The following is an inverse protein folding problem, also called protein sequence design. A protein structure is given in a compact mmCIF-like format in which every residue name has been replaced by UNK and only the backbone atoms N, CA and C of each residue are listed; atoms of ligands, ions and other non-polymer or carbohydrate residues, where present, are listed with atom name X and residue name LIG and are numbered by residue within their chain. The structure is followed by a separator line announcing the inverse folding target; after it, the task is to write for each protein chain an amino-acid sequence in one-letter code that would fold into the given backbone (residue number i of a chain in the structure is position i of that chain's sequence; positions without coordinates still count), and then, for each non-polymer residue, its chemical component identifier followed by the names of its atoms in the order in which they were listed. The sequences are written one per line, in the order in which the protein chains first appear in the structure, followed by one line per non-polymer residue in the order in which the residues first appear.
data_IF_256385256070
#
_entry.id   IF_256385256070
#
_cell.length_a   1.000
_cell.length_b   1.000
_cell.length_c   1.000
_cell.angle_alpha   90.00
_cell.angle_beta   90.00
_cell.angle_gamma   90.00
#
_symmetry.space_group_name_H-M   'P 1'
#
loop_
_entity.id
_entity.type
_entity.pdbx_description
1 polymer ?
#
# COMPACT_ATOMS: atom_id res chain seq x y z
N UNK A 1 -56.80 65.54 -23.93
CA UNK A 1 -55.93 64.75 -22.87
C UNK A 1 -55.89 63.39 -23.12
N UNK A 2 -54.27 63.04 -23.60
CA UNK A 2 -53.65 61.81 -24.35
C UNK A 2 -53.21 61.14 -22.35
N UNK A 3 -53.74 60.19 -22.26
CA UNK A 3 -52.83 58.73 -21.39
C UNK A 3 -52.52 58.22 -22.15
N UNK A 4 -51.04 58.32 -21.40
CA UNK A 4 -50.18 57.28 -22.33
C UNK A 4 -50.01 56.08 -21.09
N UNK A 5 -50.07 54.65 -21.62
CA UNK A 5 -50.54 53.56 -20.79
C UNK A 5 -48.87 53.03 -21.02
N UNK A 6 -47.86 52.89 -19.98
CA UNK A 6 -46.45 52.23 -19.74
C UNK A 6 -46.64 50.92 -19.69
N UNK A 7 -45.91 50.21 -20.77
CA UNK A 7 -46.08 48.67 -20.53
C UNK A 7 -44.61 48.22 -19.90
N UNK A 8 -44.69 47.69 -19.30
CA UNK A 8 -43.26 47.37 -18.63
C UNK A 8 -43.20 45.54 -18.90
N UNK A 9 -42.42 45.50 -19.73
CA UNK A 9 -41.66 44.49 -20.01
C UNK A 9 -40.55 43.91 -18.87
N UNK A 10 -41.24 42.52 -18.45
CA UNK A 10 -40.68 42.06 -16.98
C UNK A 10 -39.33 41.30 -18.05
N UNK A 11 -38.39 41.53 -18.23
CA UNK A 11 -37.37 40.37 -18.66
C UNK A 11 -36.87 39.32 -17.47
N UNK A 12 -37.48 38.09 -17.72
CA UNK A 12 -36.73 36.79 -17.07
C UNK A 12 -35.80 36.31 -17.52
N UNK A 13 -34.44 36.76 -16.29
CA UNK A 13 -33.38 36.29 -16.64
C UNK A 13 -33.62 34.85 -16.17
N UNK A 14 -33.21 33.55 -17.23
CA UNK A 14 -33.18 31.99 -16.75
C UNK A 14 -31.46 31.99 -17.31
N UNK A 15 -31.41 32.13 -15.43
CA UNK A 15 -30.16 31.54 -15.18
C UNK A 15 -29.91 30.27 -15.63
N UNK A 16 -29.35 29.64 -17.15
CA UNK A 16 -28.53 28.82 -17.51
C UNK A 16 -28.04 27.83 -16.77
N UNK A 17 -28.28 27.39 -15.67
CA UNK A 17 -27.16 26.27 -14.90
C UNK A 17 -26.64 25.24 -16.16
N UNK A 18 -25.46 25.62 -16.42
CA UNK A 18 -24.77 24.59 -17.30
C UNK A 18 -24.30 23.50 -16.55
N UNK A 19 -24.59 22.53 -15.72
CA UNK A 19 -24.19 21.51 -15.60
C UNK A 19 -23.68 20.61 -16.36
N UNK A 20 -21.88 21.01 -16.21
CA UNK A 20 -20.61 20.28 -16.71
C UNK A 20 -20.95 19.08 -16.50
N UNK A 21 -20.92 17.92 -17.31
CA UNK A 21 -21.14 16.79 -17.51
C UNK A 21 -20.18 16.25 -16.80
N UNK A 22 -20.22 15.18 -15.39
CA UNK A 22 -18.83 14.87 -15.43
C UNK A 22 -18.02 14.15 -15.98
N UNK A 23 -16.84 13.81 -16.09
CA UNK A 23 -15.67 12.77 -16.75
C UNK A 23 -15.98 11.84 -15.96
N UNK A 24 -15.79 11.77 -15.13
CA UNK A 24 -15.92 10.76 -14.57
C UNK A 24 -17.21 11.16 -12.95
N UNK A 25 -16.95 9.36 -12.44
CA UNK A 25 -18.35 9.32 -11.10
C UNK A 25 -17.56 8.16 -10.53
N UNK A 26 -17.61 8.24 -9.20
CA UNK A 26 -16.71 7.62 -8.64
C UNK A 26 -17.82 7.43 -6.89
N UNK A 27 -17.82 6.64 -5.75
CA UNK A 27 -18.27 6.29 -4.36
C UNK A 27 -17.14 6.90 -3.64
N UNK A 28 -17.79 7.80 -2.70
CA UNK A 28 -16.46 8.60 -1.51
C UNK A 28 -15.82 6.93 -1.25
N UNK A 29 -14.25 7.48 -0.97
CA UNK A 29 -13.35 6.68 -0.51
C UNK A 29 -12.74 5.69 -1.13
N UNK A 30 -13.75 5.14 -2.80
CA UNK A 30 -13.23 4.40 -3.40
C UNK A 30 -12.65 4.92 -4.90
N UNK A 31 -11.60 3.89 -5.45
CA UNK A 31 -10.81 4.60 -6.25
C UNK A 31 -11.58 5.12 -7.83
N UNK A 32 -11.03 6.20 -8.45
CA UNK A 32 -11.15 6.23 -10.00
C UNK A 32 -10.07 6.46 -10.41
N UNK A 33 -9.97 5.65 -11.73
CA UNK A 33 -8.92 5.78 -12.55
C UNK A 33 -8.85 6.40 -14.03
N UNK A 34 -8.05 8.16 -13.58
CA UNK A 34 -8.23 9.00 -14.64
C UNK A 34 -6.87 8.72 -15.88
N UNK A 35 -7.10 8.42 -17.41
CA UNK A 35 -6.44 8.36 -17.86
C UNK A 35 -6.34 9.73 -18.63
N UNK A 36 -4.85 9.75 -18.97
CA UNK A 36 -4.13 11.27 -19.48
C UNK A 36 -3.21 10.70 -21.08
N UNK A 37 -3.34 11.49 -21.79
CA UNK A 37 -2.51 11.13 -23.06
C UNK A 37 -1.22 12.23 -23.49
N UNK A 38 -0.42 11.53 -23.33
CA UNK A 38 0.76 12.92 -23.58
C UNK A 38 0.99 12.88 -25.13
N UNK A 39 0.78 14.38 -25.16
CA UNK A 39 1.61 14.97 -26.97
C UNK A 39 2.48 14.53 -27.27
N UNK A 40 3.58 14.32 -26.14
CA UNK A 40 5.11 13.64 -26.77
C UNK A 40 5.18 12.36 -26.41
N UNK A 41 6.78 12.10 -27.02
CA UNK A 41 7.51 10.85 -26.52
C UNK A 41 8.87 11.04 -25.67
N UNK A 42 8.72 10.29 -24.69
CA UNK A 42 10.23 10.16 -24.04
C UNK A 42 11.27 9.00 -24.12
N UNK A 43 11.92 9.15 -23.79
CA UNK A 43 12.89 7.92 -24.07
C UNK A 43 12.94 7.23 -22.73
N UNK A 44 13.24 7.86 -21.56
CA UNK A 44 12.63 7.59 -20.31
C UNK A 44 11.16 7.98 -19.42
N UNK A 45 10.38 7.74 -19.59
CA UNK A 45 9.23 8.83 -19.27
C UNK A 45 9.14 8.57 -17.50
N UNK A 46 9.74 7.63 -16.86
CA UNK A 46 10.07 7.56 -15.57
C UNK A 46 10.72 8.56 -15.07
N UNK A 47 11.84 8.76 -15.36
CA UNK A 47 12.85 9.75 -14.99
C UNK A 47 13.14 11.25 -15.58
N UNK A 48 12.24 11.49 -17.05
CA UNK A 48 11.75 12.73 -17.40
C UNK A 48 11.33 13.18 -17.25
N UNK A 49 9.71 12.37 -17.14
CA UNK A 49 8.64 13.67 -16.74
C UNK A 49 7.93 13.15 -15.46
N UNK A 50 7.87 14.10 -13.87
CA UNK A 50 6.60 14.23 -13.48
C UNK A 50 5.34 14.92 -13.91
N UNK A 51 3.96 13.62 -12.90
CA UNK A 51 2.83 14.56 -13.20
C UNK A 51 2.31 14.48 -12.26
N UNK A 52 1.41 15.92 -11.76
CA UNK A 52 0.85 15.15 -10.24
C UNK A 52 -0.46 16.37 -10.61
N UNK A 53 -1.67 15.89 -9.56
CA UNK A 53 -2.81 16.39 -10.31
C UNK A 53 -3.28 16.71 -8.50
N UNK A 54 -3.89 18.22 -8.82
CA UNK A 54 -4.38 18.71 -7.37
C UNK A 54 -5.96 18.88 -7.81
N UNK A 55 -6.60 18.11 -6.87
CA UNK A 55 -8.81 18.09 -6.72
C UNK A 55 -8.68 18.96 -5.85
N UNK A 56 -9.93 19.72 -5.99
CA UNK A 56 -10.12 20.70 -5.00
C UNK A 56 -11.52 20.11 -4.69
N UNK A 57 -11.97 20.51 -3.81
CA UNK A 57 -13.67 20.70 -3.10
C UNK A 57 -13.89 21.87 -3.44
N UNK A 58 -15.70 22.61 -3.80
CA UNK A 58 -15.78 22.84 -3.66
C UNK A 58 -16.12 24.16 -2.43
N UNK A 59 -15.58 23.52 -1.17
CA UNK A 59 -14.72 24.30 -0.02
C UNK A 59 -13.63 24.54 0.04
N UNK A 60 -13.08 24.35 -1.01
CA UNK A 60 -11.38 25.18 -1.20
C UNK A 60 -10.41 23.76 -0.55
N UNK A 61 -11.35 22.75 0.15
CA UNK A 61 -10.06 21.28 0.35
C UNK A 61 -9.65 20.97 -0.71
N UNK A 62 -8.26 20.84 -0.83
CA UNK A 62 -7.09 20.17 -2.06
C UNK A 62 -6.53 18.56 -1.36
N UNK A 63 -6.68 18.05 -2.37
CA UNK A 63 -5.66 16.87 -2.06
C UNK A 63 -4.96 16.48 -3.68
N UNK A 64 -3.46 16.40 -3.02
CA UNK A 64 -2.98 16.25 -3.86
C UNK A 64 -2.46 14.80 -5.10
N UNK A 65 -2.65 14.25 -5.83
CA UNK A 65 -1.81 13.14 -6.03
C UNK A 65 -0.71 13.44 -7.22
N UNK A 66 0.21 11.86 -7.20
CA UNK A 66 1.19 12.06 -7.98
C UNK A 66 -0.15 10.95 -9.78
N UNK A 67 0.76 11.32 -10.82
CA UNK A 67 0.25 10.62 -12.18
C UNK A 67 1.68 9.20 -12.22
N UNK A 68 1.24 8.49 -12.62
CA UNK A 68 2.22 7.62 -13.15
C UNK A 68 2.20 7.03 -14.59
N UNK A 69 2.85 6.48 -15.32
CA UNK A 69 3.14 6.56 -17.09
C UNK A 69 3.18 5.01 -16.75
N UNK A 70 2.23 4.77 -17.45
CA UNK A 70 1.67 3.17 -18.26
C UNK A 70 2.08 2.44 -19.36
N UNK A 71 2.75 2.67 -19.69
CA UNK A 71 3.41 2.69 -21.24
C UNK A 71 2.94 3.67 -22.64
N UNK A 72 4.13 3.70 -23.43
CA UNK A 72 3.93 4.43 -24.45
C UNK A 72 3.80 5.71 -23.73
N UNK A 73 2.61 6.46 -24.39
CA UNK A 73 1.93 7.89 -24.20
C UNK A 73 1.33 7.66 -23.30
N UNK A 74 0.63 6.97 -22.74
CA UNK A 74 -0.29 6.89 -21.25
C UNK A 74 0.46 7.41 -20.05
N UNK A 75 -0.41 8.09 -19.21
CA UNK A 75 -0.60 8.68 -17.86
C UNK A 75 -1.72 8.35 -17.51
N UNK A 76 -1.74 7.71 -16.07
CA UNK A 76 -2.73 7.50 -15.21
C UNK A 76 -2.70 8.02 -13.94
N UNK A 77 -3.98 8.40 -13.46
CA UNK A 77 -4.19 9.33 -11.90
C UNK A 77 -4.90 8.37 -11.45
N UNK A 78 -5.01 7.93 -10.31
CA UNK A 78 -5.72 7.38 -9.31
C UNK A 78 -6.39 8.42 -8.06
N UNK A 79 -7.30 8.60 -7.90
CA UNK A 79 -8.23 9.46 -6.96
C UNK A 79 -9.52 9.09 -6.34
N UNK A 80 -9.41 8.83 -4.75
CA UNK A 80 -10.65 8.24 -3.66
C UNK A 80 -11.00 9.09 -3.60
N UNK A 81 -12.22 10.20 -3.98
CA UNK A 81 -12.56 11.90 -3.13
C UNK A 81 -13.15 11.60 -1.64
N UNK A 82 -13.03 12.29 -0.92
CA UNK A 82 -13.09 12.09 0.70
C UNK A 82 -14.27 12.45 1.19
N UNK A 83 -15.30 13.16 -0.13
CA UNK A 83 -16.72 13.78 0.17
C UNK A 83 -17.34 14.05 -1.07
N UNK A 84 -18.59 13.68 -0.55
CA UNK A 84 -19.88 13.18 -1.70
C UNK A 84 -20.09 14.61 -2.62
N UNK A 85 -19.08 15.04 -2.73
CA UNK A 85 -19.28 16.58 -3.71
C UNK A 85 -18.78 16.46 -5.42
N UNK A 86 -18.75 17.16 -6.23
CA UNK A 86 -18.48 17.28 -7.02
C UNK A 86 -16.47 17.75 -6.88
N UNK A 87 -15.41 17.89 -7.29
CA UNK A 87 -13.60 17.42 -7.28
C UNK A 87 -13.97 18.27 -8.79
N UNK A 88 -12.89 19.57 -8.68
CA UNK A 88 -12.50 19.57 -9.75
C UNK A 88 -10.72 18.95 -9.80
N UNK A 89 -10.12 18.49 -11.36
CA UNK A 89 -8.90 18.06 -11.17
C UNK A 89 -8.03 19.14 -11.78
N UNK A 90 -6.88 19.89 -11.53
CA UNK A 90 -6.26 19.95 -12.32
C UNK A 90 -4.58 19.70 -12.53
N UNK A 91 -4.36 19.29 -13.55
CA UNK A 91 -2.75 18.81 -13.91
C UNK A 91 -1.09 19.69 -13.78
N UNK A 92 -0.67 19.06 -13.29
CA UNK A 92 0.68 20.27 -13.45
C UNK A 92 1.98 18.77 -14.07
N UNK A 93 2.74 19.56 -14.70
CA UNK A 93 3.68 18.36 -15.53
C UNK A 93 5.06 19.02 -15.62
N UNK A 94 5.96 18.81 -15.16
CA UNK A 94 7.43 19.25 -15.41
C UNK A 94 7.85 19.56 -16.68
N UNK A 95 7.01 18.79 -17.54
CA UNK A 95 7.43 19.78 -18.83
C UNK A 95 5.95 20.24 -19.26
N UNK A 96 6.02 21.57 -18.96
CA UNK A 96 5.02 22.67 -19.33
C UNK A 96 4.20 22.62 -20.62
N UNK A 97 5.41 21.99 -22.19
CA UNK A 97 4.64 22.55 -22.83
C UNK A 97 4.19 21.04 -23.41
N UNK A 98 3.89 19.96 -22.75
CA UNK A 98 3.25 18.62 -23.00
C UNK A 98 1.94 19.29 -22.34
N UNK A 99 1.33 19.55 -23.57
CA UNK A 99 -0.74 19.86 -23.39
C UNK A 99 -1.53 18.67 -23.42
N UNK A 100 -0.93 17.64 -23.34
CA UNK A 100 -1.75 16.69 -23.05
C UNK A 100 -1.42 15.87 -21.51
N UNK A 101 -0.52 16.74 -20.80
CA UNK A 101 -0.38 16.28 -19.56
C UNK A 101 -0.11 17.91 -18.65
N UNK A 102 -0.29 18.89 -19.32
CA UNK A 102 0.21 19.74 -18.38
C UNK A 102 -1.42 20.67 -18.34
N UNK A 103 -1.77 21.18 -17.54
CA UNK A 103 -3.16 21.87 -17.32
C UNK A 103 -3.94 21.34 -17.70
N UNK A 104 -4.58 20.03 -17.54
CA UNK A 104 -5.52 19.35 -17.95
C UNK A 104 -6.43 19.38 -16.74
N UNK A 105 -8.15 20.16 -17.37
CA UNK A 105 -8.76 19.83 -16.00
C UNK A 105 -10.33 19.30 -16.37
N UNK A 106 -10.23 18.25 -15.42
CA UNK A 106 -11.44 17.44 -15.17
C UNK A 106 -12.17 17.84 -14.34
N UNK A 107 -13.77 17.44 -13.81
CA UNK A 107 -14.94 17.12 -12.82
C UNK A 107 -15.26 15.50 -12.51
N UNK A 108 -14.56 15.41 -11.53
CA UNK A 108 -15.20 13.29 -10.71
C UNK A 108 -16.39 14.14 -9.96
N UNK A 109 -17.54 13.74 -10.19
CA UNK A 109 -18.42 13.46 -9.21
C UNK A 109 -18.31 11.96 -8.53
N UNK A 110 -18.06 12.59 -6.76
CA UNK A 110 -18.02 11.75 -5.89
C UNK A 110 -19.98 11.37 -5.67
N UNK A 111 -19.83 10.51 -5.47
CA UNK A 111 -21.32 9.85 -4.74
C UNK A 111 -20.97 9.19 -3.47
N UNK A 112 -22.30 9.45 -2.86
CA UNK A 112 -22.35 9.23 -1.09
C UNK A 112 -21.93 7.43 -1.37
N UNK A 113 -20.69 7.14 -0.30
CA UNK A 113 -20.10 5.49 -0.32
C UNK A 113 -21.91 4.69 0.16
N UNK A 114 -22.79 3.61 -0.53
CA UNK A 114 -23.90 2.96 0.45
C UNK A 114 -23.61 1.56 0.39
N UNK A 115 -22.49 0.83 0.28
CA UNK A 115 -22.27 -0.11 0.21
C UNK A 115 -21.73 -0.81 1.97
N UNK A 116 -21.44 -1.96 2.29
CA UNK A 116 -21.45 -2.42 3.46
C UNK A 116 -20.04 -2.99 3.93
N UNK A 117 -19.01 -1.89 3.49
CA UNK A 117 -17.48 -2.35 3.37
C UNK A 117 -16.89 -1.43 4.53
N UNK A 118 -16.60 -1.58 5.62
CA UNK A 118 -16.18 -1.06 6.60
C UNK A 118 -15.36 0.73 6.11
N UNK A 119 -14.43 0.25 5.36
CA UNK A 119 -13.34 1.12 5.22
C UNK A 119 -13.80 2.15 4.25
N UNK A 120 -14.90 1.84 3.45
CA UNK A 120 -14.94 2.88 2.63
C UNK A 120 -16.42 4.13 3.75
N UNK A 121 -17.09 2.99 4.19
CA UNK A 121 -18.07 3.73 5.07
C UNK A 121 -17.43 4.97 6.08
N UNK A 122 -16.39 4.95 6.04
CA UNK A 122 -15.64 5.40 7.55
C UNK A 122 -14.38 6.04 6.90
N UNK A 123 -14.05 5.42 5.90
CA UNK A 123 -12.84 5.98 5.33
C UNK A 123 -11.89 5.91 5.39
N UNK A 124 -10.39 5.85 4.77
CA UNK A 124 -9.00 5.48 5.07
C UNK A 124 -8.13 6.03 6.57
N UNK A 125 -8.06 5.10 7.26
CA UNK A 125 -6.79 4.57 8.38
C UNK A 125 -5.90 6.20 8.92
N UNK A 126 -6.18 6.53 10.15
CA UNK A 126 -5.52 7.61 10.87
C UNK A 126 -5.01 7.42 11.65
N UNK A 127 -3.88 7.63 12.31
CA UNK A 127 -3.72 7.63 13.75
C UNK A 127 -4.53 8.42 14.52
N UNK A 128 -5.03 7.44 15.64
CA UNK A 128 -5.92 7.85 16.83
C UNK A 128 -5.42 8.67 17.35
N UNK A 129 -6.07 10.24 18.32
CA UNK A 129 -5.47 11.34 18.55
C UNK A 129 -4.48 10.72 20.01
N UNK A 130 -4.92 9.67 20.76
CA UNK A 130 -3.91 9.45 21.76
C UNK A 130 -2.81 8.98 21.24
N UNK A 131 -2.20 8.65 20.16
CA UNK A 131 -1.75 8.03 19.09
C UNK A 131 -1.06 6.81 19.74
N UNK A 132 -2.51 5.93 20.12
CA UNK A 132 -2.06 4.24 20.35
C UNK A 132 -2.89 3.24 19.33
N UNK A 133 -3.52 3.77 18.16
CA UNK A 133 -4.35 3.06 17.63
C UNK A 133 -4.35 3.54 16.20
N UNK A 134 -4.88 2.45 16.03
CA UNK A 134 -5.30 2.97 14.62
C UNK A 134 -7.01 3.39 14.82
N UNK A 135 -7.34 3.94 14.33
CA UNK A 135 -8.92 4.85 13.70
C UNK A 135 -9.34 4.43 12.43
N UNK A 136 -10.55 4.84 11.56
CA UNK A 136 -11.28 5.13 10.34
C UNK A 136 -11.13 6.49 10.43
N UNK A 137 -11.20 7.09 9.32
CA UNK A 137 -11.19 8.69 8.90
C UNK A 137 -12.37 9.47 10.19
N UNK A 138 -13.51 8.54 10.23
CA UNK A 138 -14.42 9.51 11.29
C UNK A 138 -14.31 9.08 12.62
N UNK A 139 -12.41 8.43 13.10
CA UNK A 139 -12.53 8.00 14.00
C UNK A 139 -12.84 6.89 14.42
N UNK A 140 -13.67 6.17 14.23
CA UNK A 140 -14.08 4.84 14.21
C UNK A 140 -13.04 3.92 14.65
N UNK A 141 -12.77 3.07 16.13
CA UNK A 141 -11.43 1.70 15.90
C UNK A 141 -11.50 1.13 14.89
N UNK A 142 -9.98 0.91 14.67
CA UNK A 142 -9.94 -0.34 13.76
C UNK A 142 -8.75 -1.34 14.33
N UNK A 143 -9.49 -2.64 14.58
CA UNK A 143 -8.17 -3.37 14.75
C UNK A 143 -7.52 -3.83 13.65
N UNK A 144 -6.41 -4.08 13.74
CA UNK A 144 -5.43 -4.99 13.24
C UNK A 144 -5.50 -5.99 13.41
N UNK A 145 -5.90 -6.90 12.57
CA UNK A 145 -6.01 -8.87 12.21
C UNK A 145 -5.28 -9.12 10.99
N UNK A 146 -4.10 -9.18 10.50
CA UNK A 146 -3.31 -9.84 9.44
C UNK A 146 -2.82 -10.81 9.34
N UNK A 147 -3.47 -11.25 8.32
CA UNK A 147 -2.52 -12.21 7.62
C UNK A 147 -1.28 -11.74 6.87
N UNK A 148 -0.38 -13.11 6.84
CA UNK A 148 0.90 -12.62 6.14
C UNK A 148 0.95 -13.44 4.96
N UNK A 149 1.25 -12.43 4.05
CA UNK A 149 1.60 -13.22 2.35
C UNK A 149 2.72 -12.58 1.73
N UNK A 150 3.62 -12.26 1.91
CA UNK A 150 5.19 -11.84 1.59
C UNK A 150 5.31 -12.13 -0.27
N UNK A 151 4.95 -13.25 -0.47
CA UNK A 151 5.41 -13.40 -1.86
C UNK A 151 3.63 -13.24 -2.80
N UNK A 152 2.89 -12.88 -2.55
CA UNK A 152 1.66 -12.77 -2.91
C UNK A 152 1.91 -12.51 -4.65
N UNK A 153 2.63 -11.79 -4.71
CA UNK A 153 2.74 -11.34 -6.51
C UNK A 153 2.81 -12.51 -7.21
N UNK A 154 3.13 -14.01 -6.91
CA UNK A 154 3.47 -15.25 -7.23
C UNK A 154 2.18 -16.18 -7.55
N UNK A 155 1.00 -15.67 -6.26
CA UNK A 155 -0.18 -16.61 -6.15
C UNK A 155 -1.09 -16.07 -7.36
N UNK A 156 -1.78 -16.97 -7.67
CA UNK A 156 -1.78 -17.10 -9.43
C UNK A 156 -3.58 -16.65 -9.10
N UNK A 157 -3.55 -15.60 -10.17
CA UNK A 157 -4.59 -14.63 -9.89
C UNK A 157 -6.48 -15.23 -11.02
N UNK A 158 -5.75 -15.96 -11.85
CA UNK A 158 -6.95 -16.30 -13.37
C UNK A 158 -6.68 -18.10 -12.83
N UNK A 159 -5.92 -18.52 -12.11
CA UNK A 159 -6.25 -20.32 -11.91
C UNK A 159 -5.66 -20.70 -10.72
N UNK A 160 -5.87 -21.58 -10.34
CA UNK A 160 -5.16 -22.61 -9.02
C UNK A 160 -4.61 -23.83 -9.38
N UNK A 161 -3.53 -24.39 -8.30
CA UNK A 161 -3.21 -25.62 -8.30
C UNK A 161 -4.14 -26.69 -7.55
N UNK A 162 -5.36 -26.35 -7.19
CA UNK A 162 -5.98 -27.08 -6.32
C UNK A 162 -7.50 -27.24 -7.56
N UNK A 163 -7.83 -28.93 -7.57
CA UNK A 163 -9.10 -29.17 -8.26
C UNK A 163 -10.18 -28.50 -7.58
N UNK A 164 -11.07 -27.51 -8.34
CA UNK A 164 -12.13 -26.90 -7.66
C UNK A 164 -12.07 -25.57 -7.32
N UNK A 165 -10.78 -24.87 -7.76
CA UNK A 165 -10.22 -23.72 -6.62
C UNK A 165 -10.28 -23.04 -7.80
N UNK A 166 -10.93 -22.01 -8.51
CA UNK A 166 -10.53 -20.90 -9.61
C UNK A 166 -9.69 -20.27 -10.23
N UNK A 167 -9.23 -19.60 -8.53
CA UNK A 167 -8.51 -18.40 -8.30
C UNK A 167 -7.39 -19.14 -7.34
N UNK A 168 -6.56 -19.05 -6.98
CA UNK A 168 -5.54 -19.15 -5.67
C UNK A 168 -5.54 -17.91 -4.81
N UNK A 169 -5.15 -16.55 -5.42
CA UNK A 169 -5.18 -15.62 -4.89
C UNK A 169 -6.80 -14.88 -4.46
N UNK A 170 -7.81 -15.16 -5.12
CA UNK A 170 -9.21 -14.90 -4.88
C UNK A 170 -9.51 -15.46 -3.47
N UNK A 171 -9.41 -16.61 -3.57
CA UNK A 171 -9.72 -17.82 -2.61
C UNK A 171 -9.50 -17.44 -1.46
N UNK A 172 -7.96 -17.19 -1.63
CA UNK A 172 -7.35 -16.64 0.15
C UNK A 172 -7.80 -15.63 0.88
N UNK A 173 -8.03 -14.89 -0.43
CA UNK A 173 -8.13 -13.06 0.17
C UNK A 173 -10.36 -13.87 0.81
N UNK A 174 -10.45 -14.33 -0.38
CA UNK A 174 -11.91 -14.27 0.62
C UNK A 174 -12.15 -15.46 1.34
N UNK A 175 -11.44 -16.34 1.44
CA UNK A 175 -11.65 -17.08 2.79
C UNK A 175 -11.23 -15.63 3.97
N UNK A 176 -10.16 -15.18 3.58
CA UNK A 176 -9.55 -14.57 5.36
C UNK A 176 -10.94 -13.30 5.52
N UNK A 177 -11.35 -12.88 4.71
CA UNK A 177 -12.60 -12.42 5.20
C UNK A 177 -13.86 -12.90 5.97
N UNK A 178 -14.46 -14.32 5.14
CA UNK A 178 -14.64 -14.95 6.15
C UNK A 178 -13.82 -15.03 7.19
N UNK A 179 -13.40 -14.97 7.53
CA UNK A 179 -12.59 -15.66 8.83
C UNK A 179 -12.53 -14.10 9.62
N UNK A 180 -12.54 -12.76 9.24
CA UNK A 180 -12.44 -11.77 10.32
C UNK A 180 -11.45 -11.01 10.21
N UNK A 181 -10.46 -11.23 9.16
CA UNK A 181 -9.03 -10.90 9.17
C UNK A 181 -9.47 -9.46 8.59
N UNK A 182 -8.98 -8.03 8.50
CA UNK A 182 -9.14 -6.74 8.30
C UNK A 182 -7.31 -6.31 7.13
N UNK A 183 -6.97 -7.19 7.84
CA UNK A 183 -5.17 -6.49 7.01
C UNK A 183 -4.60 -7.50 6.39
N UNK A 184 -4.63 -7.29 4.62
CA UNK A 184 -3.58 -8.17 4.06
C UNK A 184 -2.26 -8.18 3.79
N UNK A 185 -1.16 -8.30 4.98
CA UNK A 185 0.11 -8.03 4.71
C UNK A 185 0.98 -8.59 3.55
N UNK A 186 1.71 -7.49 2.99
CA UNK A 186 2.18 -8.28 1.38
C UNK A 186 3.80 -7.72 1.35
N UNK A 187 4.46 -7.97 0.60
CA UNK A 187 5.68 -7.71 0.08
C UNK A 187 5.33 -7.72 -1.37
N UNK A 188 5.94 -6.40 -2.33
CA UNK A 188 5.52 -5.98 -3.43
C UNK A 188 5.82 -6.98 -4.14
N UNK A 189 7.86 -6.96 -4.04
CA UNK A 189 8.67 -6.97 -4.89
C UNK A 189 9.51 -8.16 -4.61
N UNK A 190 9.50 -9.03 -3.76
CA UNK A 190 9.82 -10.22 -3.97
C UNK A 190 10.75 -11.16 -4.67
N UNK A 191 11.56 -11.06 -5.37
CA UNK A 191 12.13 -12.35 -6.37
C UNK A 191 11.82 -13.39 -5.58
N UNK A 192 11.30 -14.39 -6.37
CA UNK A 192 11.47 -15.58 -6.28
C UNK A 192 12.58 -16.24 -5.55
N UNK A 193 12.52 -16.07 -4.35
CA UNK A 193 13.47 -16.79 -3.39
C UNK A 193 14.25 -18.22 -4.16
N UNK A 194 14.92 -18.18 -5.15
CA UNK A 194 15.29 -19.35 -5.84
C UNK A 194 16.20 -18.97 -7.45
N UNK A 195 16.17 -18.12 -7.75
CA UNK A 195 17.44 -17.38 -8.70
C UNK A 195 18.33 -16.44 -8.38
N UNK A 196 19.82 -17.17 -7.91
CA UNK A 196 20.80 -16.63 -7.69
C UNK A 196 20.95 -15.85 -6.49
N UNK A 197 20.15 -15.57 -5.58
CA UNK A 197 20.17 -14.72 -4.40
C UNK A 197 21.13 -15.95 -3.25
N UNK A 198 22.20 -15.24 -2.66
CA UNK A 198 23.13 -15.84 -1.52
C UNK A 198 21.92 -15.77 -0.57
N UNK A 199 21.03 -15.48 -0.22
CA UNK A 199 20.20 -15.50 0.44
C UNK A 199 19.31 -16.34 0.26
N UNK A 200 19.33 -17.49 0.78
CA UNK A 200 18.16 -18.09 0.98
C UNK A 200 16.97 -18.45 -0.64
N UNK A 201 16.50 -19.40 -0.30
CA UNK A 201 15.67 -19.79 -2.01
C UNK A 201 15.64 -20.98 -2.58
N UNK A 202 15.04 -21.71 -2.79
CA UNK A 202 15.20 -22.98 -3.70
C UNK A 202 14.41 -22.97 -5.18
N UNK A 203 14.76 -23.77 -5.90
CA UNK A 203 14.25 -23.26 -7.32
C UNK A 203 12.82 -22.95 -7.52
N UNK A 204 12.30 -21.57 -8.24
CA UNK A 204 11.06 -21.52 -8.26
C UNK A 204 11.15 -21.66 -9.76
N UNK A 205 9.97 -22.14 -10.32
CA UNK A 205 9.75 -22.74 -12.17
C UNK A 205 9.60 -21.48 -12.74
N UNK A 206 8.70 -20.47 -12.67
CA UNK A 206 8.23 -19.31 -12.94
C UNK A 206 6.67 -20.06 -13.83
N UNK A 207 7.19 -21.10 -14.16
CA UNK A 207 6.29 -21.10 -15.13
C UNK A 207 4.99 -20.60 -15.32
N UNK A 208 4.03 -21.13 -14.49
CA UNK A 208 2.72 -20.49 -14.02
C UNK A 208 2.12 -19.67 -13.19
N UNK A 209 3.50 -18.46 -13.20
CA UNK A 209 3.46 -16.96 -12.31
C UNK A 209 2.80 -16.32 -12.92
N UNK A 210 2.10 -14.97 -11.97
CA UNK A 210 2.06 -13.62 -12.78
C UNK A 210 3.21 -13.26 -12.96
N UNK A 211 3.30 -11.89 -13.86
CA UNK A 211 4.62 -10.74 -14.11
C UNK A 211 4.84 -10.47 -12.95
N UNK A 212 6.01 -10.19 -12.88
CA UNK A 212 6.74 -9.41 -11.60
C UNK A 212 7.33 -8.04 -12.34
N UNK A 213 7.55 -7.22 -11.21
CA UNK A 213 8.83 -6.38 -11.23
C UNK A 213 10.24 -6.75 -10.72
N UNK A 214 11.10 -5.96 -12.03
CA UNK A 214 12.55 -6.23 -11.44
C UNK A 214 13.21 -5.36 -11.83
N UNK A 215 14.01 -4.50 -10.47
CA UNK A 215 14.62 -2.98 -11.04
C UNK A 215 16.17 -2.92 -10.31
N UNK A 216 17.09 -4.55 -10.99
CA UNK A 216 18.05 -4.73 -10.92
C UNK A 216 18.89 -3.85 -11.85
N UNK A 217 18.27 -3.66 -12.67
CA UNK A 217 18.70 -2.57 -13.99
C UNK A 217 18.44 -1.16 -14.41
N UNK A 218 17.03 -0.90 -12.88
CA UNK A 218 16.53 0.07 -12.71
C UNK A 218 14.56 0.09 -13.85
N UNK A 219 13.73 1.30 -13.52
CA UNK A 219 12.64 0.58 -14.30
C UNK A 219 12.09 1.57 -15.36
N UNK A 220 12.19 0.18 -16.45
CA UNK A 220 11.36 0.32 -17.43
C UNK A 220 10.02 -0.01 -18.12
N UNK A 221 9.87 -0.03 -19.49
CA UNK A 221 8.34 -0.80 -20.16
C UNK A 221 7.97 -1.98 -19.47
N UNK A 222 9.03 -2.88 -19.34
CA UNK A 222 9.84 -4.56 -19.38
C UNK A 222 8.51 -4.56 -17.47
N UNK A 223 8.79 -3.52 -17.00
CA UNK A 223 8.64 -4.12 -15.73
C UNK A 223 7.10 -3.81 -15.10
N UNK A 224 6.25 -3.43 -16.40
CA UNK A 224 4.94 -2.62 -16.32
C UNK A 224 3.74 -4.18 -16.13
N UNK A 225 4.47 -4.83 -16.74
CA UNK A 225 3.09 -6.57 -16.62
C UNK A 225 3.50 -6.41 -15.05
N UNK A 226 4.07 -6.52 -14.47
CA UNK A 226 4.75 -6.51 -12.99
C UNK A 226 3.53 -5.94 -12.52
N UNK A 227 3.87 -4.27 -12.48
CA UNK A 227 3.06 -3.53 -12.29
C UNK A 227 1.48 -3.56 -12.54
N UNK A 228 0.99 -4.26 -13.91
CA UNK A 228 -0.51 -4.57 -14.23
C UNK A 228 -0.96 -5.48 -12.44
N UNK A 229 -0.20 -6.94 -12.84
CA UNK A 229 -0.20 -7.57 -12.04
C UNK A 229 -0.26 -7.45 -10.11
N UNK A 230 0.22 -6.42 -9.90
CA UNK A 230 0.07 -5.92 -8.20
C UNK A 230 -1.38 -4.97 -8.61
N UNK A 231 -1.38 -4.22 -9.55
CA UNK A 231 -2.48 -3.48 -9.24
C UNK A 231 -4.24 -4.22 -9.68
N UNK A 232 -4.25 -4.95 -9.97
CA UNK A 232 -5.65 -6.11 -10.23
C UNK A 232 -5.74 -6.64 -8.56
N UNK A 233 -4.70 -7.04 -7.73
CA UNK A 233 -4.15 -7.64 -6.60
C UNK A 233 -4.75 -7.03 -5.66
N UNK A 234 -4.16 -5.59 -6.06
CA UNK A 234 -4.32 -4.43 -4.85
C UNK A 234 -5.97 -3.84 -4.81
N UNK A 235 -6.09 -4.04 -6.37
CA UNK A 235 -8.17 -3.66 -6.88
C UNK A 235 -8.58 -5.07 -5.83
N UNK A 236 -8.20 -6.28 -6.01
CA UNK A 236 -9.36 -7.20 -5.50
C UNK A 236 -9.18 -6.94 -3.68
N UNK A 237 -8.10 -7.04 -2.97
CA UNK A 237 -8.00 -6.90 -1.63
C UNK A 237 -9.02 -5.65 -1.19
N UNK A 238 -8.86 -4.43 -2.19
CA UNK A 238 -9.65 -3.42 -1.44
C UNK A 238 -11.35 -3.49 -2.10
N UNK A 239 -11.35 -3.68 -2.99
CA UNK A 239 -13.03 -4.57 -2.91
C UNK A 239 -13.29 -5.29 -2.67
N UNK A 240 -13.28 -6.38 -1.68
CA UNK A 240 -13.27 -7.21 -0.30
C UNK A 240 -13.07 -6.21 1.01
N UNK A 241 -12.54 -5.01 0.85
CA UNK A 241 -13.09 -4.12 2.16
C UNK A 241 -11.59 -4.58 2.99
N UNK A 242 -10.97 -5.07 2.89
CA UNK A 242 -9.45 -5.21 3.38
C UNK A 242 -8.69 -3.97 2.99
N UNK A 243 -7.92 -3.92 4.05
CA UNK A 243 -6.82 -3.09 4.35
C UNK A 243 -5.42 -3.60 3.47
N UNK A 244 -4.34 -3.44 3.15
CA UNK A 244 -3.14 -3.89 2.45
C UNK A 244 -2.21 -2.84 3.07
N UNK A 245 -1.99 -3.73 4.41
CA UNK A 245 -0.26 -3.42 4.72
C UNK A 245 1.03 -4.13 3.87
N UNK A 246 1.47 -2.91 3.16
CA UNK A 246 2.54 -3.22 2.33
C UNK A 246 3.60 -2.99 2.73
N UNK A 247 4.53 -4.12 2.34
CA UNK A 247 5.81 -3.34 2.25
C UNK A 247 6.57 -2.81 1.00
N UNK A 248 6.66 -2.14 0.64
CA UNK A 248 6.63 -1.30 -0.60
C UNK A 248 8.53 -1.45 -1.59
N UNK A 249 8.02 -1.38 -2.77
CA UNK A 249 9.67 -1.47 -3.57
C UNK A 249 10.29 -2.31 -3.78
N UNK A 250 11.30 -3.02 -2.36
CA UNK A 250 11.98 -4.12 -2.40
C UNK A 250 12.54 -4.91 -1.38
N UNK A 251 12.47 -6.17 -1.58
CA UNK A 251 13.25 -6.74 -0.28
C UNK A 251 14.75 -5.93 0.55
N UNK A 252 14.88 -5.88 1.81
CA UNK A 252 15.78 -5.35 2.46
C UNK A 252 17.09 -6.00 1.55
N UNK A 253 18.49 -5.96 1.83
CA UNK A 253 19.61 -6.71 1.07
C UNK A 253 19.47 -5.82 -0.88
N UNK A 254 18.11 -6.07 -1.19
CA UNK A 254 18.27 -5.13 -2.81
C UNK A 254 18.89 -4.25 -2.91
N UNK A 255 18.92 -3.27 -2.32
CA UNK A 255 19.37 -1.92 -2.43
C UNK A 255 21.11 -2.12 -2.23
N UNK A 256 21.66 -2.77 -1.53
CA UNK A 256 23.00 -3.51 -1.14
C UNK A 256 23.65 -4.51 -1.68
N UNK A 257 22.59 -5.25 -2.64
CA UNK A 257 23.43 -5.89 -3.79
C UNK A 257 23.44 -5.79 -5.25
N UNK A 258 22.57 -4.63 -5.89
CA UNK A 258 22.36 -3.87 -6.76
C UNK A 258 23.06 -2.47 -6.31
N UNK A 259 23.55 -1.50 -5.85
CA UNK A 259 23.63 -0.14 -5.43
C UNK A 259 23.65 0.81 -6.23
N UNK A 260 24.19 0.52 -7.63
CA UNK A 260 23.95 1.33 -8.69
C UNK A 260 22.48 1.61 -9.37
N UNK A 261 21.70 0.29 -8.81
CA UNK A 261 20.15 0.64 -9.46
C UNK A 261 19.26 1.14 -8.29
N UNK A 262 19.59 0.98 -7.36
CA UNK A 262 18.81 1.64 -6.01
C UNK A 262 19.74 2.65 -5.45
N UNK A 263 20.06 3.88 -6.42
CA UNK A 263 20.04 5.06 -5.87
C UNK A 263 19.41 5.75 -4.89
N UNK A 264 19.77 6.69 -4.02
CA UNK A 264 18.80 7.35 -3.24
C UNK A 264 17.28 7.90 -3.86
N UNK A 265 17.75 8.57 -4.95
CA UNK A 265 17.09 9.16 -6.01
C UNK A 265 16.35 8.27 -7.04
N UNK A 266 16.32 7.02 -7.13
CA UNK A 266 16.35 6.09 -7.33
C UNK A 266 14.78 5.52 -6.57
N UNK A 267 15.08 5.34 -5.10
CA UNK A 267 13.99 5.23 -4.37
C UNK A 267 13.06 5.32 -4.09
N UNK A 268 13.31 7.56 -3.94
CA UNK A 268 12.80 8.10 -3.94
C UNK A 268 11.57 7.92 -5.08
N UNK A 269 12.10 8.30 -6.31
CA UNK A 269 10.95 8.37 -7.74
C UNK A 269 10.31 7.15 -7.63
N UNK A 270 10.99 6.19 -6.99
CA UNK A 270 10.40 4.39 -7.24
C UNK A 270 9.00 4.53 -6.65
N UNK A 271 9.55 4.88 -5.05
CA UNK A 271 8.37 5.08 -4.18
C UNK A 271 7.39 6.34 -4.25
N UNK A 272 7.82 7.14 -4.89
CA UNK A 272 6.85 8.76 -5.29
C UNK A 272 5.20 7.71 -6.77
N UNK A 273 6.28 6.81 -7.30
CA UNK A 273 5.45 5.68 -8.34
C UNK A 273 4.72 4.71 -8.26
N UNK A 274 4.75 4.33 -6.94
CA UNK A 274 4.64 3.12 -5.71
C UNK A 274 3.03 4.26 -5.12
N UNK A 275 3.76 5.28 -4.97
CA UNK A 275 2.18 5.67 -4.38
C UNK A 275 1.29 6.64 -5.01
N UNK A 276 1.51 6.61 -6.14
CA UNK A 276 0.82 7.04 -7.16
C UNK A 276 -0.39 6.30 -7.53
N UNK A 277 0.13 4.70 -8.22
CA UNK A 277 -0.52 3.57 -8.07
C UNK A 277 -1.55 3.10 -6.99
N UNK A 278 -0.81 3.14 -6.22
CA UNK A 278 -1.70 2.51 -4.77
C UNK A 278 -2.47 3.35 -3.96
N UNK A 279 -1.71 4.32 -3.12
CA UNK A 279 -2.23 5.54 -2.22
C UNK A 279 -3.66 6.03 -2.49
N UNK A 280 -4.46 5.55 -3.68
CA UNK A 280 -5.62 5.84 -3.87
C UNK A 280 -6.75 4.47 -3.09
N UNK A 281 -6.00 3.50 -2.69
CA UNK A 281 -6.80 2.38 -2.53
C UNK A 281 -6.32 2.27 -0.50
N UNK A 282 -7.62 1.65 0.73
CA UNK A 282 -6.68 0.89 1.34
C UNK A 282 -5.86 0.63 1.70
N UNK A 283 -4.65 1.25 2.51
CA UNK A 283 -3.35 1.26 2.35
C UNK A 283 -2.71 1.28 4.10
N UNK A 284 -1.60 0.63 4.84
CA UNK A 284 -1.18 0.77 5.70
C UNK A 284 0.61 0.61 5.24
N UNK A 285 1.45 1.99 4.92
CA UNK A 285 2.60 1.70 4.03
C UNK A 285 3.54 1.68 5.53
N UNK A 286 4.21 0.23 4.77
CA UNK A 286 5.27 -0.50 6.20
C UNK A 286 6.61 -0.30 5.23
N UNK A 287 6.82 0.51 4.22
CA UNK A 287 8.24 0.69 3.54
C UNK A 287 8.97 0.20 2.65
N UNK A 288 9.70 -1.25 3.91
CA UNK A 288 9.86 -1.97 3.24
C UNK A 288 10.26 -3.42 4.71
N UNK A 289 10.66 -4.49 4.15
CA UNK A 289 10.93 -5.67 5.76
C UNK A 289 12.06 -5.61 6.28
N UNK A 290 11.73 -5.57 7.08
CA UNK A 290 13.12 -5.89 8.18
C UNK A 290 14.37 -5.00 8.31
N UNK A 291 14.35 -3.95 8.00
CA UNK A 291 15.12 -2.25 7.68
C UNK A 291 15.35 -1.33 8.72
N UNK A 292 15.60 -2.10 10.26
CA UNK A 292 16.11 -1.48 11.61
C UNK A 292 16.67 -2.27 12.59
N UNK A 293 18.34 -2.14 12.83
CA UNK A 293 19.01 -1.25 12.30
C UNK A 293 20.05 -1.86 11.13
N UNK A 294 20.55 -3.39 11.42
CA UNK A 294 21.69 -4.27 10.65
C UNK A 294 21.68 -5.20 10.94
N UNK A 295 20.62 -6.19 11.33
CA UNK A 295 21.04 -7.84 11.46
C UNK A 295 21.42 -8.24 10.21
N UNK A 296 20.73 -7.65 9.21
CA UNK A 296 21.61 -8.33 8.30
C UNK A 296 23.32 -7.73 7.45
N UNK A 297 24.04 -6.71 8.49
CA UNK A 297 24.77 -6.38 8.28
C UNK A 297 25.20 -5.80 6.90
N UNK A 298 24.27 -5.22 6.06
CA UNK A 298 23.81 -4.93 5.43
C UNK A 298 23.70 -2.76 5.01
N UNK A 299 23.24 -2.65 6.02
CA UNK A 299 23.38 -1.27 5.84
C UNK A 299 23.86 -0.58 7.44
N UNK A 300 24.12 0.50 7.11
CA UNK A 300 24.72 1.62 8.08
C UNK A 300 24.27 3.01 8.09
N UNK A 301 24.52 3.86 9.01
CA UNK A 301 23.95 5.08 9.14
C UNK A 301 23.90 6.45 7.90
N UNK A 302 24.89 5.54 6.98
CA UNK A 302 24.74 6.46 5.44
C UNK A 302 23.80 5.66 4.53
N UNK A 303 23.97 4.46 4.26
CA UNK A 303 23.08 3.35 3.46
C UNK A 303 21.64 3.17 3.66
N UNK A 304 21.35 3.49 4.91
CA UNK A 304 19.38 3.42 4.83
C UNK A 304 19.14 4.61 4.79
N UNK A 305 19.80 5.62 4.13
CA UNK A 305 19.16 7.22 3.74
C UNK A 305 18.53 6.75 2.50
N UNK A 306 18.92 5.58 1.81
CA UNK A 306 18.11 4.85 0.81
C UNK A 306 16.24 4.61 0.90
N UNK A 307 16.48 3.88 2.51
CA UNK A 307 15.10 3.44 2.99
C UNK A 307 14.37 4.85 3.28
N UNK A 308 14.76 5.86 3.88
CA UNK A 308 14.34 7.19 4.34
C UNK A 308 14.00 7.73 3.26
N UNK A 309 14.49 8.14 2.08
CA UNK A 309 14.23 8.20 0.45
C UNK A 309 12.46 7.65 0.54
N UNK A 310 12.43 6.76 0.70
CA UNK A 310 10.99 5.53 0.53
C UNK A 310 10.29 6.45 1.15
N UNK A 311 10.66 6.46 2.43
CA UNK A 311 9.16 7.42 3.80
C UNK A 311 9.42 8.44 2.91
N UNK A 312 9.92 9.24 3.03
CA UNK A 312 9.55 10.47 2.69
C UNK A 312 9.32 10.79 1.17
N UNK A 313 9.18 10.44 0.48
CA UNK A 313 8.47 10.09 -0.80
C UNK A 313 7.12 9.87 -0.58
N UNK A 314 7.07 8.87 0.10
CA UNK A 314 5.52 8.62 0.18
C UNK A 314 4.55 9.74 1.30
N UNK A 315 5.15 10.46 2.72
CA UNK A 315 5.13 11.77 3.11
C UNK A 315 4.44 12.87 1.93
N UNK A 316 5.67 12.98 0.94
CA UNK A 316 5.61 14.18 0.24
C UNK A 316 4.40 13.97 -0.92
N UNK A 317 4.20 12.82 -1.33
CA UNK A 317 2.96 12.56 -2.57
C UNK A 317 2.05 11.74 -2.00
N UNK A 318 1.25 11.32 -0.96
CA UNK A 318 0.28 10.58 -0.19
C UNK A 318 -0.88 11.89 0.18
N UNK A 319 -1.45 12.20 -0.23
CA UNK A 319 -2.07 13.14 0.05
C UNK A 319 -3.25 12.91 0.71
N UNK A 320 -3.52 11.58 1.01
CA UNK A 320 -4.85 11.01 2.44
C UNK A 320 -4.00 10.59 3.38
N UNK A 321 -2.05 11.19 3.64
CA UNK A 321 -1.44 10.62 4.61
C UNK A 321 -1.87 9.51 5.43
N UNK A 322 -1.83 8.33 4.30
CA UNK A 322 -1.75 6.85 5.25
C UNK A 322 -0.65 6.72 6.16
N UNK A 323 -1.42 5.89 7.35
CA UNK A 323 -0.05 5.61 7.96
C UNK A 323 1.31 4.71 7.86
N UNK A 324 2.12 5.18 7.71
CA UNK A 324 4.36 5.05 7.58
C UNK A 324 4.28 4.17 8.84
N UNK A 325 5.07 3.29 8.40
CA UNK A 325 6.02 2.31 9.36
C UNK A 325 7.41 2.24 8.39
N UNK A 326 8.15 1.63 9.43
CA UNK A 326 9.37 0.46 8.53
C UNK A 326 8.69 -0.65 9.03
N UNK A 327 8.96 -2.05 8.65
CA UNK A 327 9.07 -2.72 9.60
C UNK A 327 10.28 -3.77 10.07
N UNK A 328 10.45 -3.69 11.30
CA UNK A 328 12.09 -3.87 12.07
C UNK A 328 11.69 -4.79 12.13
N UNK A 329 13.45 -5.09 12.62
CA UNK A 329 13.82 -6.67 12.53
C UNK A 329 13.30 -6.90 13.61
N UNK A 330 14.17 -8.19 13.63
CA UNK A 330 13.63 -9.01 15.15
C UNK A 330 13.97 -7.83 16.80
N UNK A 331 12.92 -8.21 17.54
CA UNK A 331 12.64 -7.59 19.00
C UNK A 331 14.79 -8.01 19.81
N UNK A 332 14.96 -8.85 19.39
CA UNK A 332 16.63 -8.91 19.96
C UNK A 332 17.34 -7.80 19.58
N UNK A 333 17.66 -7.57 18.25
CA UNK A 333 18.05 -6.79 17.45
C UNK A 333 18.07 -5.09 17.45
N UNK A 334 16.43 -4.73 17.45
CA UNK A 334 15.62 -3.56 17.51
C UNK A 334 14.63 -3.23 18.52
N UNK A 335 15.18 -1.95 19.06
CA UNK A 335 13.69 -1.97 19.98
C UNK A 335 13.47 -0.24 19.52
N UNK A 336 12.76 0.36 20.22
CA UNK A 336 11.89 1.77 20.20
C UNK A 336 12.90 2.84 20.70
N UNK A 337 14.00 2.22 21.30
CA UNK A 337 15.08 3.55 21.61
C UNK A 337 16.28 3.58 21.01
N UNK A 338 16.48 2.39 20.02
CA UNK A 338 17.55 2.66 19.20
C UNK A 338 17.57 2.37 17.84
N UNK A 339 16.12 1.97 17.52
CA UNK A 339 15.76 2.54 16.41
C UNK A 339 16.13 3.41 15.36
N UNK A 340 16.51 3.65 14.04
CA UNK A 340 17.04 4.55 13.47
C UNK A 340 15.76 5.14 12.70
N UNK A 341 14.46 4.84 12.53
CA UNK A 341 13.06 5.31 12.38
C UNK A 341 12.06 6.28 13.57
N UNK A 342 13.04 5.85 14.93
CA UNK A 342 12.24 6.29 15.59
C UNK A 342 11.52 7.77 15.85
N UNK A 343 12.43 8.91 15.26
CA UNK A 343 12.49 10.08 14.87
C UNK A 343 12.39 10.87 13.82
N UNK A 344 11.87 9.79 13.16
CA UNK A 344 11.49 10.24 11.65
C UNK A 344 10.02 10.92 11.75
N UNK A 345 9.50 11.88 11.25
CA UNK A 345 8.27 12.50 10.90
C UNK A 345 6.92 11.28 11.03
N UNK A 346 7.43 11.12 9.89
CA UNK A 346 6.14 10.12 8.58
C UNK A 346 6.00 8.89 9.15
N UNK A 347 7.35 8.26 10.51
CA UNK A 347 7.24 7.23 10.95
C UNK A 347 6.26 7.27 12.27
N UNK A 348 4.81 6.88 11.62
CA UNK A 348 3.62 7.21 12.82
C UNK A 348 3.12 5.86 13.50
N UNK A 349 3.73 4.49 12.92
CA UNK A 349 3.23 2.98 13.95
C UNK A 349 4.16 2.21 13.94
N UNK A 350 4.58 1.49 15.15
CA UNK A 350 5.40 0.11 15.18
C UNK A 350 4.95 -0.75 14.70
N UNK A 351 5.59 -1.30 13.50
CA UNK A 351 5.47 -2.70 13.09
C UNK A 351 6.88 -3.58 13.31
N UNK A 352 6.14 -4.16 14.88
CA UNK A 352 7.01 -5.49 15.50
C UNK A 352 7.33 -6.39 15.21
N UNK A 353 8.73 -6.73 14.94
CA UNK A 353 8.79 -8.88 14.66
C UNK A 353 8.88 -8.94 15.65
N UNK A 354 8.17 -9.85 16.73
CA UNK A 354 8.35 -10.28 17.53
C UNK A 354 8.34 -12.11 18.64
N UNK A 355 8.79 -12.60 18.98
CA UNK A 355 8.80 -13.62 19.30
C UNK A 355 9.17 -14.14 21.07
N UNK A 356 9.06 -13.17 22.34
CA UNK A 356 9.33 -13.41 23.16
C UNK A 356 8.52 -14.36 24.01
N UNK A 357 9.20 -14.93 25.14
CA UNK A 357 8.08 -15.83 25.97
C UNK A 357 7.69 -15.59 26.91
N UNK A 358 6.78 -15.59 27.85
CA UNK A 358 6.36 -15.35 28.80
C UNK A 358 7.13 -15.34 30.31
N UNK A 359 8.14 -14.21 29.79
CA UNK A 359 9.02 -13.86 30.97
C UNK A 359 9.87 -12.46 30.94
N UNK A 360 10.19 -12.04 31.89
CA UNK A 360 10.32 -10.60 32.68
C UNK A 360 10.61 -9.60 31.46
N UNK A 361 11.28 -10.62 30.22
CA UNK A 361 11.93 -9.77 28.98
C UNK A 361 10.87 -9.65 28.06
N UNK A 362 9.79 -10.05 28.51
CA UNK A 362 8.29 -9.68 27.49
C UNK A 362 7.82 -8.46 28.07
N UNK A 363 7.73 -8.13 29.49
CA UNK A 363 7.31 -6.51 29.77
C UNK A 363 8.24 -5.75 29.37
N UNK A 364 9.20 -6.00 29.78
CA UNK A 364 10.58 -5.35 29.41
C UNK A 364 10.55 -4.58 27.98
N UNK A 365 10.10 -5.73 27.00
CA UNK A 365 10.08 -5.14 25.58
C UNK A 365 8.98 -4.11 25.10
N UNK A 366 7.56 -4.25 25.27
CA UNK A 366 6.20 -4.08 25.92
C UNK A 366 6.29 -2.44 25.97
N UNK A 367 7.44 -2.51 27.51
CA UNK A 367 7.56 -0.56 27.82
C UNK A 367 8.15 -0.30 27.12
N UNK A 368 9.51 -0.95 26.30
CA UNK A 368 10.34 -0.03 25.30
C UNK A 368 9.22 0.69 24.45
N UNK A 369 8.29 0.01 23.69
CA UNK A 369 7.44 0.38 23.03
C UNK A 369 6.23 1.65 23.60
N UNK A 370 6.05 0.98 24.42
CA UNK A 370 5.04 2.19 25.27
C UNK A 370 5.16 3.54 25.76
N UNK A 371 6.92 3.42 26.34
CA UNK A 371 7.12 4.41 27.37
C UNK A 371 8.66 5.05 26.16
N UNK A 372 8.77 4.98 24.77
CA UNK A 372 9.35 5.27 23.79
C UNK A 372 8.89 7.28 23.32
N UNK A 373 9.30 7.94 23.38
CA UNK A 373 9.12 9.31 23.73
C UNK A 373 7.80 10.12 22.91
N UNK A 374 7.96 9.08 21.89
CA UNK A 374 6.44 9.14 20.90
C UNK A 374 5.67 8.30 20.81
N UNK A 375 4.12 8.65 21.66
CA UNK A 375 3.43 7.74 21.37
C UNK A 375 3.32 7.29 19.83
N UNK A 376 2.88 5.92 19.70
CA UNK A 376 2.69 5.44 18.49
C UNK A 376 1.84 4.80 18.67
N UNK A 377 0.81 3.90 17.51
CA UNK A 377 0.64 2.34 17.62
C UNK A 377 1.63 1.65 17.49
N UNK A 378 1.19 0.47 18.49
CA UNK A 378 2.05 -0.82 17.88
C UNK A 378 1.39 -2.02 17.76
N UNK A 379 2.11 -2.23 16.50
CA UNK A 379 1.29 -3.51 15.96
C UNK A 379 2.42 -5.09 16.23
N UNK A 380 1.64 -6.36 16.77
CA UNK A 380 2.77 -7.44 16.75
C UNK A 380 2.43 -7.88 15.00
N UNK A 381 3.71 -6.97 14.30
CA UNK A 381 3.27 -7.00 12.71
C UNK A 381 3.76 -8.86 12.59
N UNK A 382 4.87 -9.22 12.81
CA UNK A 382 5.43 -10.30 12.63
C UNK A 382 5.79 -11.03 13.81
N UNK A 383 5.15 -12.57 13.96
CA UNK A 383 5.88 -13.61 14.89
C UNK A 383 6.07 -14.55 14.54
N UNK A 384 6.45 -15.94 15.24
CA UNK A 384 6.46 -17.12 14.68
C UNK A 384 5.23 -17.84 14.03
N UNK A 385 5.30 -18.24 12.89
CA UNK A 385 4.34 -18.54 11.87
C UNK A 385 3.60 -19.76 12.43
N UNK A 386 3.19 -20.18 12.20
CA UNK A 386 1.98 -21.79 12.72
C UNK A 386 2.16 -22.30 11.38
N UNK A 387 2.68 -23.67 11.78
CA UNK A 387 3.29 -24.82 11.06
C UNK A 387 4.29 -23.84 10.58
N UNK A 388 5.27 -23.72 10.58
CA UNK A 388 6.54 -23.38 10.62
C UNK A 388 7.54 -23.01 11.74
N UNK A 389 7.75 -22.21 12.86
CA UNK A 389 7.96 -22.24 14.05
C UNK A 389 7.65 -22.47 15.18
N UNK A 390 6.14 -22.27 15.02
CA UNK A 390 4.96 -22.23 16.27
C UNK A 390 3.97 -23.42 15.32
N UNK A 391 3.29 -24.31 16.58
CA UNK A 391 2.14 -24.71 16.25
C UNK A 391 0.63 -23.46 16.65
N UNK A 392 -0.96 -23.70 16.51
CA UNK A 392 -1.83 -23.26 16.30
C UNK A 392 -1.64 -22.23 17.69
N UNK A 393 -1.42 -23.11 19.04
CA UNK A 393 -1.59 -22.74 20.12
C UNK A 393 -0.56 -21.71 20.13
N UNK A 394 1.00 -21.66 19.50
CA UNK A 394 1.82 -20.91 19.98
C UNK A 394 1.37 -19.04 18.98
N UNK A 395 0.91 -19.27 18.20
CA UNK A 395 0.16 -18.86 17.24
C UNK A 395 -0.64 -17.81 18.01
N UNK A 396 -1.87 -18.35 18.22
CA UNK A 396 -2.98 -17.71 19.00
C UNK A 396 -2.63 -17.20 20.41
N UNK A 397 -1.98 -17.46 21.41
CA UNK A 397 -0.53 -17.22 22.43
C UNK A 397 -0.03 -15.66 22.08
N UNK A 398 1.00 -15.46 20.86
CA UNK A 398 1.02 -14.51 20.06
C UNK A 398 0.54 -13.33 20.29
N UNK A 399 -0.83 -13.56 19.39
CA UNK A 399 -1.79 -12.18 19.47
C UNK A 399 -2.16 -11.87 20.70
N UNK A 400 -2.65 -13.10 21.46
CA UNK A 400 -3.17 -12.50 23.26
C UNK A 400 -1.90 -11.96 24.00
N UNK A 401 -0.45 -12.06 23.95
CA UNK A 401 0.52 -11.72 24.06
C UNK A 401 0.83 -10.04 23.92
N UNK A 402 0.44 -9.98 22.32
CA UNK A 402 0.75 -8.86 22.20
C UNK A 402 -0.15 -7.42 22.72
N UNK A 403 -1.77 -8.22 23.02
CA UNK A 403 -2.69 -7.57 23.29
C UNK A 403 -2.68 -7.19 24.81
N UNK A 404 -2.37 -8.32 25.51
CA UNK A 404 -2.28 -7.95 27.20
C UNK A 404 -1.11 -6.87 27.53
N UNK A 405 -0.12 -6.77 26.64
CA UNK A 405 1.07 -5.70 26.70
C UNK A 405 1.22 -4.94 26.52
N UNK A 406 -0.51 -4.22 25.68
CA UNK A 406 -0.90 -2.99 25.10
C UNK A 406 0.11 -2.85 23.68
N UNK A 407 0.69 -3.77 23.16
CA UNK A 407 0.76 -3.98 21.84
C UNK A 407 -0.72 -4.07 20.69
N UNK A 408 -1.28 -3.21 20.26
CA UNK A 408 -2.67 -3.36 19.47
C UNK A 408 -2.91 -3.98 18.13
N UNK A 409 -2.89 -4.77 17.92
CA UNK A 409 -2.48 -5.75 16.55
C UNK A 409 -2.13 -7.01 16.75
N UNK A 410 -2.35 -7.26 15.50
CA UNK A 410 -2.08 -9.09 15.40
C UNK A 410 -1.40 -9.67 13.65
N UNK A 411 -0.71 -9.36 13.45
CA UNK A 411 -0.13 -10.39 11.87
C UNK A 411 0.00 -12.06 12.42
N UNK A 412 -0.87 -12.27 12.33
CA UNK A 412 -0.93 -14.02 12.12
C UNK A 412 0.19 -14.16 10.43
N UNK A 413 0.74 -15.21 10.89
CA UNK A 413 1.19 -16.06 9.30
C UNK A 413 1.24 -17.82 9.73
N UNK A 414 1.18 -18.42 8.42
CA UNK A 414 1.03 -20.29 8.70
C UNK A 414 1.67 -20.29 7.13
N UNK A 415 2.70 -20.94 7.38
CA UNK A 415 3.58 -21.81 6.24
C UNK A 415 2.89 -22.40 5.28
N UNK A 416 3.52 -22.25 4.54
CA UNK A 416 2.65 -22.35 2.55
C UNK A 416 1.56 -21.03 2.31
N UNK A 417 1.21 -20.03 3.20
CA UNK A 417 0.91 -19.65 2.83
C UNK A 417 1.79 -17.83 2.65
N UNK A 418 2.59 -17.50 3.69
CA UNK A 418 3.66 -16.06 3.58
C UNK A 418 4.36 -16.46 2.65
N UNK A 419 5.06 -17.55 2.41
CA UNK A 419 6.05 -17.87 1.16
C UNK A 419 5.47 -18.76 0.04
N UNK A 420 4.20 -18.73 0.07
CA UNK A 420 3.47 -19.46 -1.17
C UNK A 420 3.80 -20.68 -1.45
N UNK A 421 4.32 -22.00 -0.32
CA UNK A 421 4.30 -22.91 -0.58
C UNK A 421 3.69 -24.17 -0.35
N UNK A 422 3.32 -24.71 -1.36
CA UNK A 422 2.25 -25.78 -1.37
C UNK A 422 2.55 -26.88 -1.30
N UNK A 423 4.26 -27.31 -1.45
CA UNK A 423 4.71 -28.75 -1.69
C UNK A 423 4.98 -29.18 -0.52
N UNK A 424 4.92 -30.62 -0.25
CA UNK A 424 5.37 -31.46 0.53
C UNK A 424 6.65 -32.54 0.21
N UNK A 425 7.41 -32.02 -0.42
CA UNK A 425 8.94 -32.25 -0.75
C UNK A 425 9.81 -31.06 -1.09
N UNK A 426 10.89 -30.94 -0.36
CA UNK A 426 12.27 -30.70 -0.94
C UNK A 426 12.93 -30.59 -1.72
N UNK A 427 13.12 -29.89 -3.53
CA UNK A 427 13.22 -28.19 -2.76
C UNK A 427 12.34 -27.75 -3.64
N UNK A 428 11.38 -28.22 -4.18
CA UNK A 428 10.12 -27.13 -5.11
C UNK A 428 9.15 -26.45 -4.30
N UNK A 429 9.82 -24.92 -4.57
CA UNK A 429 9.46 -23.42 -4.20
C UNK A 429 7.72 -23.02 -4.64
N UNK A 430 7.47 -23.93 -5.40
CA UNK A 430 5.75 -23.71 -6.09
C UNK A 430 5.39 -23.80 -7.28
N UNK A 431 5.28 -25.37 -7.43
CA UNK A 431 4.57 -25.24 -8.86
C UNK A 431 3.35 -26.88 -8.91
N UNK A 432 3.79 -27.63 -7.54
CA UNK A 432 3.21 -29.14 -7.91
C UNK A 432 1.83 -29.24 -6.67
N UNK A 433 1.29 -28.55 -5.92
CA UNK A 433 0.55 -29.02 -4.90
C UNK A 433 -0.83 -28.19 -4.78
N UNK A 434 -1.79 -29.29 -4.01
CA UNK A 434 -3.22 -28.83 -3.63
C UNK A 434 -2.80 -27.95 -2.70
N UNK A 435 -3.55 -26.68 -2.41
CA UNK A 435 -3.70 -25.21 -1.52
C UNK A 435 -4.36 -26.70 0.02
N UNK A 436 -3.58 -26.32 1.13
CA UNK A 436 -4.00 -27.16 2.24
C UNK A 436 -5.41 -26.74 2.68
N UNK A 437 -6.03 -28.21 2.49
CA UNK A 437 -7.47 -28.16 2.96
C UNK A 437 -7.45 -27.45 4.32
N UNK A 438 -6.55 -26.72 5.62
CA UNK A 438 -6.41 -26.11 6.76
C UNK A 438 -6.64 -24.98 6.32
N UNK A 439 -5.83 -24.33 5.40
CA UNK A 439 -5.85 -22.22 5.33
C UNK A 439 -7.11 -21.47 4.19
#
# INVERSE_FOLDING_TARGET
MKKRGIFLVWFYFFTVIVVAQSNHTVEQWTSAEIKLTSTKMYANPFDEVEVSATFTGPDGTTISRPAFWDGGNTWKIRFAPTAPVVWKMTTSCTDITNTGLHNITQSITCKPYNGTLEIYKHGFLKISDNKRYFVYADGTPFFYLGDTHWIYIHERFNSSNVKGVPSQFKYIVDKRVTQGFTVYQTEAIQHPHGQNSSVGGGNHSAKDEGAYCNFRDGFDEKDLAGFRNIDRKFKYIADKGMVNANSSICWALDPAEFPASYSEQFMYKLSRYWTARFGAYPVLWTIAQEIDKNMYKKYDSVTINKWFAVGKAIEDNDGYHHPLTAHMENTSHTRANDSWWANKPYHNWWGIQWQASINDDLFSIAKNFWNNSTAKPSVLYESAYEGFWTDAKGARAAGYKAFQTGIYGYGYGANGVWNDLYSKNPPDYGTDFEMPVRY
#
